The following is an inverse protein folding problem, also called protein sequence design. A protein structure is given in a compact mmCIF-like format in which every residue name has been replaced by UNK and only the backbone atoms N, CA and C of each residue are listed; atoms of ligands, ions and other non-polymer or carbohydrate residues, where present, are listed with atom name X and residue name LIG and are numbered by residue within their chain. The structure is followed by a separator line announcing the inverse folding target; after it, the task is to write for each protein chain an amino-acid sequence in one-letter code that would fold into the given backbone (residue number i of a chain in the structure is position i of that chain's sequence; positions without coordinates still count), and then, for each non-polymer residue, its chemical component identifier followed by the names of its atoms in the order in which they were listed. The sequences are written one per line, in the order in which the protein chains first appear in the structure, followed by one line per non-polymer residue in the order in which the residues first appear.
data_IF_634376229468
#
_entry.id   IF_634376229468
#
_cell.length_a   1.000
_cell.length_b   1.000
_cell.length_c   1.000
_cell.angle_alpha   90.00
_cell.angle_beta   90.00
_cell.angle_gamma   90.00
#
_symmetry.space_group_name_H-M   'P 1'
#
loop_
_entity.id
_entity.type
_entity.pdbx_description
1 polymer ?
#
# COMPACT_ATOMS: atom_id res chain seq x y z
N UNK A 1 37.75 54.89 -8.84
CA UNK A 1 38.94 54.97 -10.13
C UNK A 1 40.40 54.10 -9.13
N UNK A 2 40.71 53.11 -8.70
CA UNK A 2 41.47 52.58 -7.73
C UNK A 2 42.93 51.96 -9.23
N UNK A 3 44.03 52.86 -9.19
CA UNK A 3 45.13 52.29 -9.31
C UNK A 3 46.29 51.84 -8.47
N UNK A 4 46.90 50.52 -8.66
CA UNK A 4 47.35 49.81 -7.20
C UNK A 4 48.35 49.35 -8.48
N UNK A 5 49.80 49.89 -7.98
CA UNK A 5 51.02 49.65 -8.60
C UNK A 5 52.39 48.54 -7.58
N UNK A 6 52.86 47.64 -8.10
CA UNK A 6 53.99 47.20 -7.35
C UNK A 6 55.17 47.79 -7.52
N UNK A 7 56.19 47.64 -6.23
CA UNK A 7 57.53 48.77 -6.23
C UNK A 7 58.79 47.97 -7.11
N UNK A 8 57.76 47.53 -8.41
CA UNK A 8 59.10 47.62 -9.81
C UNK A 8 58.01 47.72 -10.98
N UNK A 9 57.08 48.41 -11.07
CA UNK A 9 56.25 49.22 -12.42
C UNK A 9 55.87 48.28 -13.33
N UNK A 10 55.65 47.22 -13.23
CA UNK A 10 54.75 46.11 -14.04
C UNK A 10 53.81 45.59 -13.81
N UNK A 11 52.65 45.63 -14.96
CA UNK A 11 51.73 45.34 -14.92
C UNK A 11 51.37 43.59 -14.59
N UNK A 12 50.91 43.09 -13.83
CA UNK A 12 50.49 41.56 -13.89
C UNK A 12 48.78 41.00 -14.03
N UNK A 13 48.63 40.28 -14.68
CA UNK A 13 47.26 39.79 -14.57
C UNK A 13 46.85 38.53 -14.31
N UNK A 14 46.42 38.36 -12.82
CA UNK A 14 45.47 37.51 -12.05
C UNK A 14 45.00 37.85 -11.26
N UNK A 15 44.27 37.28 -10.46
CA UNK A 15 43.33 35.60 -10.48
C UNK A 15 41.85 35.80 -10.75
N UNK A 16 41.41 35.06 -11.79
CA UNK A 16 40.01 34.88 -11.73
C UNK A 16 39.19 34.82 -10.36
N UNK A 17 38.14 35.23 -10.99
CA UNK A 17 36.81 34.57 -10.11
C UNK A 17 37.01 33.32 -10.27
N UNK A 18 36.08 33.56 -8.36
CA UNK A 18 35.65 32.23 -7.67
C UNK A 18 34.16 31.71 -8.35
N UNK A 19 34.97 30.93 -8.66
CA UNK A 19 33.67 29.61 -9.45
C UNK A 19 32.64 28.95 -8.39
N UNK A 20 31.67 29.51 -7.85
CA UNK A 20 30.32 29.28 -7.41
C UNK A 20 30.09 28.20 -7.80
N UNK A 21 30.26 27.08 -8.38
CA UNK A 21 29.71 25.77 -8.57
C UNK A 21 28.68 25.97 -7.67
N UNK A 22 27.48 26.57 -8.49
CA UNK A 22 25.91 26.05 -8.10
C UNK A 22 25.88 24.35 -8.86
N UNK A 23 26.05 23.68 -7.67
CA UNK A 23 25.39 22.33 -7.61
C UNK A 23 24.24 22.52 -7.90
N UNK A 24 23.79 22.07 -8.87
CA UNK A 24 22.17 21.59 -9.69
C UNK A 24 22.68 19.90 -9.44
N UNK A 25 22.34 19.97 -8.29
CA UNK A 25 21.96 18.82 -7.38
C UNK A 25 20.79 18.58 -7.80
N UNK A 26 20.84 17.43 -9.34
CA UNK A 26 20.38 16.73 -10.21
C UNK A 26 18.81 16.15 -9.07
N UNK A 27 17.52 17.33 -9.34
CA UNK A 27 16.25 17.25 -8.79
C UNK A 27 15.79 15.91 -9.41
N UNK A 28 15.73 14.45 -8.83
CA UNK A 28 15.85 13.39 -9.08
C UNK A 28 13.75 12.79 -9.19
N UNK A 29 13.26 13.86 -10.39
CA UNK A 29 11.62 13.41 -9.88
C UNK A 29 11.78 11.54 -10.13
N UNK A 30 12.18 11.29 -10.67
CA UNK A 30 11.90 9.55 -10.64
C UNK A 30 12.32 8.48 -9.06
N UNK A 31 12.89 9.32 -8.04
CA UNK A 31 12.63 9.09 -6.64
C UNK A 31 11.65 9.04 -6.12
N UNK A 32 10.84 10.15 -6.53
CA UNK A 32 9.58 10.94 -5.22
C UNK A 32 8.86 10.39 -5.83
N UNK A 33 8.54 10.48 -7.24
CA UNK A 33 7.62 9.77 -7.96
C UNK A 33 7.43 8.22 -7.65
N UNK A 34 8.41 7.28 -7.77
CA UNK A 34 8.17 5.83 -6.94
C UNK A 34 7.81 5.69 -5.76
N UNK A 35 8.08 6.40 -5.31
CA UNK A 35 7.62 6.40 -3.45
C UNK A 35 5.90 7.06 -3.22
N UNK A 36 5.62 8.18 -3.92
CA UNK A 36 4.68 8.09 -4.19
C UNK A 36 3.64 7.52 -4.85
N UNK A 37 3.87 6.58 -5.88
CA UNK A 37 3.04 6.06 -6.68
C UNK A 37 2.89 4.45 -5.20
N UNK A 38 4.24 4.11 -4.66
CA UNK A 38 4.05 3.03 -3.86
C UNK A 38 3.24 3.40 -3.03
N UNK A 39 3.42 4.80 -2.37
CA UNK A 39 2.49 5.11 -1.25
C UNK A 39 0.89 5.21 -1.45
N UNK A 40 0.52 5.51 -2.58
CA UNK A 40 -0.78 5.41 -3.33
C UNK A 40 -1.25 3.76 -3.23
N UNK A 41 -0.46 3.42 -3.60
CA UNK A 41 -0.58 1.67 -3.76
C UNK A 41 -1.10 1.02 -2.56
N UNK A 42 -0.63 1.68 -1.64
CA UNK A 42 -0.46 1.09 0.30
C UNK A 42 -1.73 1.71 0.63
N UNK A 43 -2.15 2.66 0.21
CA UNK A 43 -3.35 3.44 0.70
C UNK A 43 -4.38 2.68 0.02
N UNK A 44 -4.63 2.23 -1.47
CA UNK A 44 -5.08 2.12 -2.10
C UNK A 44 -5.77 0.44 -1.78
N UNK A 45 -4.98 -0.47 -1.59
CA UNK A 45 -4.65 -1.75 -0.64
C UNK A 45 -5.29 -1.37 0.91
N UNK A 46 -5.47 -0.66 1.62
CA UNK A 46 -5.43 -0.40 3.00
C UNK A 46 -7.22 -0.12 2.80
N UNK A 47 -7.72 0.69 1.96
CA UNK A 47 -9.14 1.04 2.01
C UNK A 47 -9.79 -0.09 1.41
N UNK A 48 -9.48 -0.77 -0.08
CA UNK A 48 -10.16 -1.87 -0.58
C UNK A 48 -10.57 -3.25 0.96
N UNK A 49 -9.24 -3.30 1.65
CA UNK A 49 -9.55 -4.09 2.81
C UNK A 49 -10.25 -3.92 3.94
N UNK A 50 -10.02 -2.16 4.09
CA UNK A 50 -11.43 -1.93 4.87
C UNK A 50 -13.16 -1.93 4.57
N UNK A 51 -12.76 -2.45 3.49
CA UNK A 51 -14.64 -2.64 2.64
C UNK A 51 -14.96 -3.88 3.03
N UNK A 52 -13.63 -4.90 3.17
CA UNK A 52 -14.54 -6.71 3.32
C UNK A 52 -15.52 -6.55 4.73
N UNK A 53 -16.59 -7.01 4.53
CA UNK A 53 -17.42 -7.36 5.31
C UNK A 53 -16.88 -8.13 6.66
N UNK A 54 -17.42 -8.16 8.28
CA UNK A 54 -17.27 -8.53 8.65
C UNK A 54 -17.84 -10.32 8.84
N UNK A 55 -17.50 -11.16 8.96
CA UNK A 55 -17.15 -12.40 8.93
C UNK A 55 -17.41 -12.90 7.19
N UNK A 56 -16.47 -12.08 6.65
CA UNK A 56 -16.10 -12.37 5.09
C UNK A 56 -14.78 -12.63 4.85
N UNK A 57 -14.52 -13.24 4.33
CA UNK A 57 -12.91 -13.43 3.74
C UNK A 57 -12.84 -13.80 2.40
N UNK A 58 -11.52 -12.49 1.61
CA UNK A 58 -11.08 -12.59 0.09
C UNK A 58 -9.64 -13.23 0.31
N UNK A 59 -9.25 -13.16 -0.74
CA UNK A 59 -8.10 -13.43 -1.57
C UNK A 59 -6.60 -12.38 -1.85
N UNK A 60 -5.32 -12.43 -1.85
CA UNK A 60 -4.92 -11.44 -2.26
C UNK A 60 -4.96 -10.87 -3.57
N UNK A 61 -5.00 -12.14 -4.22
CA UNK A 61 -5.04 -11.86 -5.71
C UNK A 61 -6.82 -11.22 -6.43
N UNK A 62 -7.49 -11.39 -5.42
CA UNK A 62 -8.66 -10.54 -5.64
C UNK A 62 -8.72 -8.76 -5.51
N UNK A 63 -7.81 -8.47 -3.95
CA UNK A 63 -7.68 -7.46 -3.73
C UNK A 63 -6.74 -6.54 -4.72
N UNK A 64 -5.63 -7.83 -5.61
CA UNK A 64 -5.18 -6.71 -6.35
C UNK A 64 -5.76 -6.49 -7.31
N UNK A 65 -6.88 -7.21 -7.99
CA UNK A 65 -7.64 -6.87 -8.75
C UNK A 65 -8.69 -5.81 -8.43
N UNK A 66 -9.18 -5.68 -7.51
CA UNK A 66 -10.14 -4.85 -6.98
C UNK A 66 -8.98 -3.28 -7.24
N UNK A 67 -7.58 -2.97 -6.89
CA UNK A 67 -7.27 -1.90 -6.73
C UNK A 67 -6.20 -1.47 -8.38
N UNK A 68 -6.97 -2.61 -9.36
CA UNK A 68 -6.73 -2.46 -10.78
C UNK A 68 -4.87 -3.06 -10.84
N UNK A 69 -4.68 -3.64 -9.97
CA UNK A 69 -3.08 -4.49 -10.30
C UNK A 69 -3.11 -6.28 -10.00
N UNK A 70 -4.32 -6.82 -11.53
CA UNK A 70 -4.03 -8.41 -11.05
C UNK A 70 -2.71 -9.10 -10.53
N UNK A 71 -1.58 -8.83 -11.18
CA UNK A 71 -0.86 -9.15 -11.58
C UNK A 71 0.73 -9.14 -9.98
N UNK A 72 -0.33 -8.39 -9.11
CA UNK A 72 0.76 -7.99 -7.76
C UNK A 72 0.15 -8.37 -6.65
N UNK A 73 -0.54 -9.32 -6.73
CA UNK A 73 -0.79 -10.14 -5.57
C UNK A 73 -0.14 -10.29 -3.90
N UNK A 74 1.27 -10.27 -4.12
CA UNK A 74 2.51 -10.41 -3.36
C UNK A 74 2.85 -9.57 -3.04
N UNK A 75 2.19 -7.96 -3.43
CA UNK A 75 2.67 -6.60 -3.08
C UNK A 75 1.28 -6.08 -1.81
N UNK A 76 -0.01 -6.98 -1.86
CA UNK A 76 -0.84 -6.48 -0.94
C UNK A 76 -0.47 -7.24 0.33
N UNK A 77 0.11 -8.13 0.08
CA UNK A 77 0.85 -9.09 1.26
C UNK A 77 1.48 -8.33 1.96
N UNK A 78 2.41 -7.75 1.19
CA UNK A 78 3.46 -6.98 2.00
C UNK A 78 3.08 -5.38 2.19
N UNK A 79 1.90 -4.74 1.78
CA UNK A 79 1.15 -3.40 2.33
C UNK A 79 0.93 -4.17 3.19
N UNK A 80 -0.32 -5.35 3.94
CA UNK A 80 -0.60 -6.00 5.25
C UNK A 80 0.35 -6.44 6.04
N UNK A 81 1.47 -6.53 5.77
CA UNK A 81 2.64 -6.95 7.24
C UNK A 81 3.19 -5.55 7.34
N UNK A 82 3.10 -4.44 6.67
CA UNK A 82 3.76 -3.45 7.04
C UNK A 82 2.57 -2.34 7.44
N UNK A 83 1.41 -2.86 8.04
CA UNK A 83 0.79 -2.24 8.96
C UNK A 83 0.94 -1.51 9.85
N UNK A 84 1.12 -0.70 10.27
CA UNK A 84 1.32 0.08 11.70
C UNK A 84 0.46 -0.15 12.63
N UNK A 85 1.33 -0.32 14.29
CA UNK A 85 1.05 -0.95 15.15
C UNK A 85 0.67 0.16 15.80
N UNK A 86 1.07 1.72 15.61
CA UNK A 86 0.44 2.39 16.44
C UNK A 86 -1.46 3.13 16.21
N UNK A 87 -2.15 3.40 16.88
CA UNK A 87 -3.36 3.75 17.10
C UNK A 87 -3.71 4.76 16.63
N UNK A 88 -2.82 5.40 16.73
CA UNK A 88 -2.50 6.96 16.40
C UNK A 88 -2.57 7.57 14.55
N UNK A 89 -2.14 6.00 14.22
CA UNK A 89 -2.37 6.38 12.57
C UNK A 89 -3.26 6.13 11.52
N UNK A 90 -3.22 6.46 10.31
CA UNK A 90 -4.93 7.00 9.68
C UNK A 90 -4.68 5.62 9.21
N UNK A 91 -3.91 4.38 9.38
CA UNK A 91 -4.27 3.09 8.42
C UNK A 91 -2.95 2.66 10.10
N UNK A 92 -3.92 1.58 10.48
CA UNK A 92 -3.04 0.55 11.67
C UNK A 92 -3.71 -1.00 11.93
N UNK A 93 -3.55 -1.79 12.19
CA UNK A 93 -3.46 -2.95 12.74
C UNK A 93 -4.95 -3.50 13.11
N UNK A 94 -5.28 -1.98 14.22
CA UNK A 94 -6.88 -2.10 14.52
C UNK A 94 -7.62 -1.49 13.69
N UNK A 95 -7.66 -1.13 12.46
CA UNK A 95 -8.77 -0.34 11.48
C UNK A 95 -8.87 -1.43 10.43
N UNK A 96 -7.60 -1.39 9.96
CA UNK A 96 -7.53 -2.21 8.69
C UNK A 96 -7.72 -3.79 9.14
N UNK A 97 -8.92 -4.79 8.59
CA UNK A 97 -8.62 -6.28 8.69
C UNK A 97 -8.21 -6.71 8.36
N UNK A 98 -6.77 -6.91 8.51
CA UNK A 98 -5.78 -7.87 7.75
C UNK A 98 -6.48 -9.29 7.82
N UNK A 99 -6.81 -9.38 8.92
CA UNK A 99 -7.00 -11.05 8.78
C UNK A 99 -8.15 -11.12 7.82
N UNK A 100 -8.79 -10.90 7.33
CA UNK A 100 -10.03 -11.29 6.03
C UNK A 100 -9.10 -11.20 5.02
N UNK A 101 -8.03 -11.41 4.84
CA UNK A 101 -7.43 -11.60 3.42
C UNK A 101 -5.79 -12.85 3.49
N UNK A 102 -6.65 -13.95 2.78
CA UNK A 102 -5.96 -15.04 2.64
C UNK A 102 -5.33 -15.39 1.43
N UNK A 103 -5.17 -16.38 1.02
CA UNK A 103 -4.42 -17.24 0.02
C UNK A 103 -5.43 -17.30 -0.99
N UNK A 104 -5.15 -17.70 -1.88
CA UNK A 104 -5.92 -18.37 -3.17
C UNK A 104 -6.56 -19.13 -3.03
N UNK A 105 -5.84 -19.88 -2.18
CA UNK A 105 -6.89 -21.51 -2.17
C UNK A 105 -7.63 -21.64 -0.53
N UNK A 106 -7.92 -20.77 -0.39
CA UNK A 106 -8.80 -20.41 0.81
C UNK A 106 -7.83 -21.25 2.33
N UNK A 107 -6.16 -21.04 2.04
CA UNK A 107 -5.26 -21.32 2.88
C UNK A 107 -5.13 -20.14 4.08
N UNK A 108 -4.46 -20.23 5.10
CA UNK A 108 -4.18 -19.10 6.14
C UNK A 108 -3.17 -19.47 6.09
N UNK A 109 -2.04 -18.28 5.48
CA UNK A 109 -0.71 -18.97 4.87
C UNK A 109 0.20 -18.75 6.51
N UNK A 110 1.11 -19.82 6.22
CA UNK A 110 1.94 -20.12 7.69
C UNK A 110 2.55 -18.53 7.43
N UNK A 111 2.92 -17.89 8.60
CA UNK A 111 3.62 -16.47 8.68
C UNK A 111 5.26 -17.09 9.66
N UNK A 112 6.16 -16.49 9.71
CA UNK A 112 7.31 -16.50 10.14
C UNK A 112 7.22 -16.41 11.70
N UNK A 113 6.12 -16.54 12.38
CA UNK A 113 6.09 -16.93 13.64
C UNK A 113 4.98 -18.08 13.74
N UNK A 114 5.38 -18.56 14.39
CA UNK A 114 4.13 -20.37 14.77
C UNK A 114 2.85 -19.97 15.14
N UNK A 115 2.77 -18.51 15.60
CA UNK A 115 1.61 -17.74 16.36
C UNK A 115 1.00 -17.21 15.17
N UNK A 116 1.48 -16.82 14.00
CA UNK A 116 0.57 -15.96 13.34
C UNK A 116 -0.82 -16.28 12.68
N UNK A 117 -0.31 -17.77 11.87
CA UNK A 117 -1.81 -18.40 11.60
C UNK A 117 -2.68 -18.60 12.81
N UNK A 118 -1.97 -18.82 13.49
CA UNK A 118 -3.24 -19.52 14.89
C UNK A 118 -4.03 -17.90 15.24
N UNK A 119 -3.13 -17.10 15.30
CA UNK A 119 -3.88 -15.46 15.74
C UNK A 119 -5.07 -15.12 14.58
N UNK A 120 -4.45 -15.50 13.27
CA UNK A 120 -5.62 -15.03 11.51
C UNK A 120 -6.58 -15.34 12.14
N UNK A 121 -6.38 -17.42 12.32
CA UNK A 121 -7.26 -18.25 12.72
C UNK A 121 -8.55 -17.33 13.82
N UNK A 122 -7.99 -17.24 14.75
CA UNK A 122 -8.95 -16.89 16.01
C UNK A 122 -9.28 -15.63 15.82
N UNK A 123 -9.06 -14.54 14.98
CA UNK A 123 -9.50 -13.23 14.69
C UNK A 123 -11.17 -13.80 13.50
N UNK A 124 -10.38 -14.63 12.93
CA UNK A 124 -11.59 -15.00 11.92
C UNK A 124 -13.06 -15.76 12.85
N UNK A 125 -12.76 -16.48 13.64
CA UNK A 125 -13.66 -17.79 14.68
C UNK A 125 -14.18 -16.66 15.25
N UNK A 126 -13.77 -15.55 15.48
CA UNK A 126 -14.16 -14.47 16.55
C UNK A 126 -15.34 -13.77 15.90
N UNK A 127 -14.88 -13.60 14.23
CA UNK A 127 -16.00 -13.02 13.31
C UNK A 127 -17.12 -14.08 13.10
N UNK A 128 -17.49 -14.91 13.01
CA UNK A 128 -18.03 -16.07 13.18
C UNK A 128 -17.84 -16.86 11.74
N UNK A 129 -16.57 -17.01 11.46
CA UNK A 129 -15.78 -17.43 10.55
C UNK A 129 -15.16 -18.83 10.77
N UNK A 130 -15.95 -19.80 10.22
CA UNK A 130 -15.25 -21.42 10.50
C UNK A 130 -14.29 -21.94 9.85
N UNK A 131 -13.08 -21.98 11.01
CA UNK A 131 -11.77 -22.23 10.24
C UNK A 131 -11.53 -23.72 10.45
N UNK A 132 -11.44 -24.54 9.41
CA UNK A 132 -11.02 -26.16 9.23
C UNK A 132 -9.63 -25.74 9.37
N UNK A 133 -9.38 -27.71 10.01
CA UNK A 133 -7.77 -27.70 10.37
C UNK A 133 -7.82 -29.19 9.32
N UNK A 134 -6.34 -29.50 8.42
CA UNK A 134 -6.42 -30.28 7.81
C UNK A 134 -5.67 -31.50 8.63
N UNK A 135 -5.67 -32.81 7.90
CA UNK A 135 -4.65 -33.95 8.10
C UNK A 135 -3.21 -33.28 8.46
N UNK A 136 -2.62 -32.20 7.82
CA UNK A 136 -1.37 -31.63 7.83
C UNK A 136 -0.94 -30.27 8.65
N UNK A 137 -2.39 -30.32 9.12
CA UNK A 137 -2.09 -29.09 10.20
C UNK A 137 -2.76 -27.34 9.83
N UNK A 138 -2.79 -27.79 8.18
CA UNK A 138 -3.50 -26.51 8.08
C UNK A 138 -4.63 -25.83 8.04
N UNK A 139 -4.48 -24.14 8.23
CA UNK A 139 -6.14 -23.91 8.50
C UNK A 139 -6.53 -23.12 7.21
N UNK A 140 -7.72 -23.47 7.07
CA UNK A 140 -8.61 -23.41 5.59
C UNK A 140 -10.30 -22.76 5.79
N UNK A 141 -10.55 -21.96 5.13
CA UNK A 141 -11.89 -21.31 5.25
C UNK A 141 -12.25 -21.65 3.60
N UNK A 142 -14.01 -22.35 4.39
CA UNK A 142 -14.50 -22.17 2.67
C UNK A 142 -14.97 -20.75 2.10
N UNK A 143 -14.47 -20.35 0.93
CA UNK A 143 -14.77 -19.12 0.14
C UNK A 143 -16.63 -19.51 -0.70
N UNK A 144 -17.27 -20.39 -0.60
CA UNK A 144 -18.29 -20.72 -0.82
C UNK A 144 -19.09 -19.93 0.09
N UNK A 145 -18.79 -20.33 1.60
CA UNK A 145 -19.49 -19.35 2.47
C UNK A 145 -19.16 -18.63 3.18
N UNK A 146 -18.06 -18.27 3.29
CA UNK A 146 -17.12 -16.89 3.53
C UNK A 146 -16.61 -15.80 2.52
N UNK A 147 -17.01 -16.14 1.41
CA UNK A 147 -16.18 -15.68 0.15
C UNK A 147 -16.62 -14.50 0.26
N UNK A 148 -15.54 -13.30 -0.10
CA UNK A 148 -15.89 -11.84 -0.68
C UNK A 148 -15.68 -11.79 -1.81
N UNK A 149 -16.28 -11.74 -2.98
CA UNK A 149 -15.43 -11.90 -4.13
C UNK A 149 -16.65 -10.78 -5.10
N UNK A 150 -16.47 -9.48 -4.75
CA UNK A 150 -17.09 -8.42 -5.92
C UNK A 150 -16.22 -8.21 -7.07
N UNK A 151 -16.82 -7.87 -8.13
CA UNK A 151 -16.59 -7.31 -9.26
C UNK A 151 -16.02 -5.94 -9.31
N UNK A 152 -16.30 -4.86 -8.30
CA UNK A 152 -15.87 -3.56 -8.19
C UNK A 152 -15.95 -3.49 -6.74
N UNK A 153 -15.25 -2.08 -6.07
CA UNK A 153 -15.71 -2.19 -4.67
C UNK A 153 -16.97 -1.59 -4.70
N UNK A 154 -17.47 -1.81 -3.33
CA UNK A 154 -18.78 -0.84 -2.83
C UNK A 154 -18.71 0.25 -2.86
N UNK A 155 -17.34 1.20 -2.86
CA UNK A 155 -17.32 2.51 -2.51
C UNK A 155 -17.37 2.99 -3.89
N UNK A 156 -16.91 2.45 -4.71
CA UNK A 156 -16.58 3.15 -6.33
C UNK A 156 -18.26 2.58 -7.00
N UNK A 157 -18.86 1.80 -6.98
CA UNK A 157 -19.98 1.41 -7.17
C UNK A 157 -21.28 2.07 -6.94
N UNK A 158 -20.77 3.21 -5.46
CA UNK A 158 -21.74 3.89 -5.20
C UNK A 158 -21.72 5.03 -6.10
N UNK A 159 -20.17 5.07 -6.41
CA UNK A 159 -20.01 6.64 -6.97
C UNK A 159 -20.63 6.37 -8.43
N UNK A 160 -20.77 5.76 -9.04
CA UNK A 160 -21.43 5.40 -11.22
C UNK A 160 -22.88 5.26 -10.21
N UNK A 161 -23.66 5.06 -9.71
CA UNK A 161 -25.10 4.96 -9.28
C UNK A 161 -25.26 6.26 -8.92
N UNK A 162 -24.62 7.39 -8.03
CA UNK A 162 -25.23 8.62 -8.34
C UNK A 162 -24.78 9.63 -9.21
N UNK A 163 -23.16 9.30 -10.51
CA UNK A 163 -23.61 10.15 -11.68
C UNK A 163 -24.51 9.65 -12.47
N UNK A 164 -24.89 8.25 -12.65
CA UNK A 164 -25.83 7.77 -13.96
C UNK A 164 -27.44 8.55 -12.99
N UNK A 165 -27.75 8.49 -11.96
CA UNK A 165 -28.98 9.05 -11.44
C UNK A 165 -29.01 11.06 -11.54
N UNK A 166 -28.25 11.31 -11.67
CA UNK A 166 -28.01 12.78 -12.06
C UNK A 166 -28.17 13.15 -13.75
N UNK A 167 -28.17 11.82 -14.48
CA UNK A 167 -28.00 12.36 -16.02
C UNK A 167 -29.49 12.34 -16.28
N UNK A 168 -30.37 12.00 -15.35
CA UNK A 168 -31.55 11.73 -16.15
C UNK A 168 -32.60 13.03 -15.43
N UNK A 169 -32.28 13.93 -15.29
CA UNK A 169 -33.05 15.05 -14.70
C UNK A 169 -33.09 16.31 -15.58
N UNK A 170 -32.62 15.87 -17.30
CA UNK A 170 -32.38 17.04 -18.10
C UNK A 170 -33.25 16.72 -19.07
#
# INVERSE_FOLDING_TARGET
MYLHFDKRGRRTKQARRKEIKRGREKYRPQAMARSDEAASFFIAVYRAVQEIPEGKVTSYGHIAKLVGTPQRPRQVGICLKHLSHDPGARHHSGNVPWQRVINSKGIISPRSQPSGARNQAAALRAEGVTVSTDALGELSVDFGEYGWFPDILPSEEAEEQEWSSSSEDE
#
